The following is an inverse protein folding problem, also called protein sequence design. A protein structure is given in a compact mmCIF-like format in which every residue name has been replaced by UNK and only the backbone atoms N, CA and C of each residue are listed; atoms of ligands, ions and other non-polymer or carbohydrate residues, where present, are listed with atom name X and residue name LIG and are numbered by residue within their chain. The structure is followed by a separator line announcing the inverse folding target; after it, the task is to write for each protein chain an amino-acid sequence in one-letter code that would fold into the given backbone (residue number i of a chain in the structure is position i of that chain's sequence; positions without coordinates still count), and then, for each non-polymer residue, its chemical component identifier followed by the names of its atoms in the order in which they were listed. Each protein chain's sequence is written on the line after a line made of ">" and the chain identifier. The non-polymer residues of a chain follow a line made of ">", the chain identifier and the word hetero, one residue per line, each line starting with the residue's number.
data_IF_276986340848
#
_entry.id   IF_276986340848
#
_cell.length_a   1.000
_cell.length_b   1.000
_cell.length_c   1.000
_cell.angle_alpha   90.00
_cell.angle_beta   90.00
_cell.angle_gamma   90.00
#
_symmetry.space_group_name_H-M   'P 1'
#
loop_
_entity.id
_entity.type
_entity.pdbx_description
1 polymer ?
#
# COMPACT_ATOMS: atom_id res chain seq x y z
N UNK A 1 25.22 10.75 14.60
CA UNK A 1 25.08 9.02 14.35
C UNK A 1 26.57 7.93 14.98
N UNK A 2 26.47 6.88 16.04
CA UNK A 2 27.54 6.63 16.21
C UNK A 2 27.87 5.85 15.05
N UNK A 3 29.15 4.96 15.22
CA UNK A 3 29.99 4.34 13.95
C UNK A 3 30.60 2.89 14.75
N UNK A 4 29.99 1.65 14.41
CA UNK A 4 28.81 1.73 14.07
C UNK A 4 27.66 1.96 14.69
N UNK A 5 26.46 2.23 13.97
CA UNK A 5 25.15 2.09 14.55
C UNK A 5 24.54 1.05 15.22
N UNK A 6 25.08 0.37 16.24
CA UNK A 6 24.47 -0.82 17.31
C UNK A 6 23.23 -0.33 18.24
N UNK A 7 23.01 0.93 18.23
CA UNK A 7 22.14 1.30 19.48
C UNK A 7 21.05 2.32 18.56
N UNK A 8 19.48 2.00 18.95
CA UNK A 8 18.49 3.04 18.78
C UNK A 8 19.00 4.56 19.65
N UNK A 9 18.62 5.46 19.33
CA UNK A 9 18.90 6.18 20.14
C UNK A 9 16.98 6.34 20.56
N UNK A 10 16.50 6.07 21.98
CA UNK A 10 14.81 6.44 22.39
C UNK A 10 14.65 7.31 21.75
N UNK A 11 13.15 7.27 21.14
CA UNK A 11 11.94 8.36 20.51
C UNK A 11 12.63 9.24 19.16
N UNK A 12 13.87 8.28 18.48
CA UNK A 12 14.09 8.72 17.09
C UNK A 12 13.16 7.80 16.34
N UNK A 13 11.98 7.19 16.51
CA UNK A 13 11.66 6.19 15.75
C UNK A 13 10.39 5.86 15.79
N UNK A 14 9.36 6.22 14.97
CA UNK A 14 8.02 5.95 15.17
C UNK A 14 7.49 4.84 14.41
N UNK A 15 6.24 3.79 14.61
CA UNK A 15 5.41 3.37 13.70
C UNK A 15 4.45 4.17 13.15
N UNK A 16 4.70 3.93 11.75
CA UNK A 16 3.98 4.81 10.72
C UNK A 16 2.08 4.32 10.39
N UNK A 17 2.66 2.81 10.18
CA UNK A 17 1.13 2.23 10.03
C UNK A 17 1.16 0.83 10.91
N UNK A 18 -0.05 0.58 11.47
CA UNK A 18 0.01 -0.67 12.04
C UNK A 18 -1.41 -1.47 12.44
N UNK A 19 -1.63 -2.81 11.35
CA UNK A 19 -2.74 -3.73 11.22
C UNK A 19 -3.04 -3.99 13.00
N UNK A 20 -3.77 -3.55 13.57
CA UNK A 20 -4.34 -4.10 15.28
C UNK A 20 -4.77 -5.21 15.10
N UNK A 21 -5.19 -5.65 14.85
CA UNK A 21 -6.16 -6.92 14.05
C UNK A 21 -5.39 -8.30 13.59
N UNK A 22 -6.47 -9.28 13.88
CA UNK A 22 -5.91 -10.77 13.08
C UNK A 22 -4.15 -11.31 13.14
N UNK A 23 -4.11 -11.27 11.92
CA UNK A 23 -2.60 -11.74 11.71
C UNK A 23 -1.81 -10.10 11.68
N UNK A 24 -2.16 -9.39 12.01
CA UNK A 24 -1.37 -8.15 11.35
C UNK A 24 -0.61 -8.05 10.08
N UNK A 25 -1.64 -8.32 9.05
CA UNK A 25 -1.48 -8.09 7.83
C UNK A 25 -1.16 -7.09 6.97
N UNK A 26 0.48 -6.69 7.11
CA UNK A 26 0.49 -5.14 6.59
C UNK A 26 2.04 -5.05 6.28
N UNK A 27 2.78 -4.67 4.72
CA UNK A 27 4.17 -5.25 4.26
C UNK A 27 3.87 -4.33 3.18
N UNK A 28 5.05 -3.87 2.49
CA UNK A 28 5.07 -3.79 1.58
C UNK A 28 5.33 -2.01 1.22
N UNK A 29 5.54 -1.18 2.37
CA UNK A 29 5.46 0.42 2.62
C UNK A 29 6.13 1.00 1.47
N UNK A 30 5.74 2.02 1.10
CA UNK A 30 5.99 3.01 0.47
C UNK A 30 5.55 4.53 0.55
N UNK A 31 6.84 5.49 0.45
CA UNK A 31 6.56 6.74 0.38
C UNK A 31 6.84 7.75 -0.65
N UNK A 32 5.60 8.47 -0.95
CA UNK A 32 5.49 9.38 -1.68
C UNK A 32 4.79 10.90 -1.63
N UNK A 33 5.60 11.43 -2.00
CA UNK A 33 5.49 13.29 -1.59
C UNK A 33 4.57 13.62 -2.39
N UNK A 34 3.12 13.89 -2.69
CA UNK A 34 2.51 14.66 -3.25
C UNK A 34 1.72 15.94 -2.47
N UNK A 35 2.01 17.25 -3.39
CA UNK A 35 1.63 18.72 -2.65
C UNK A 35 1.75 18.70 -1.32
N UNK A 36 0.83 18.87 -0.06
CA UNK A 36 1.09 19.38 1.05
C UNK A 36 1.60 17.99 2.12
N UNK A 37 1.11 16.96 1.29
CA UNK A 37 1.34 15.58 2.36
C UNK A 37 2.41 14.90 1.72
N UNK A 38 2.70 13.94 2.51
CA UNK A 38 3.44 12.77 2.43
C UNK A 38 2.77 11.48 2.19
N UNK A 39 2.42 10.79 1.19
CA UNK A 39 1.20 9.62 1.25
C UNK A 39 2.17 7.93 1.78
N UNK A 40 2.03 7.20 2.71
CA UNK A 40 2.47 6.48 3.20
C UNK A 40 1.77 5.14 2.51
N UNK A 41 1.68 4.43 1.55
CA UNK A 41 1.22 3.47 0.78
C UNK A 41 2.28 2.37 1.47
N UNK A 42 0.68 1.20 1.61
CA UNK A 42 1.45 -0.18 2.09
C UNK A 42 0.58 -1.62 1.52
N UNK A 43 0.68 -2.35 1.33
CA UNK A 43 -0.27 -3.53 1.29
C UNK A 43 -0.78 -4.46 2.44
N UNK A 44 -1.81 -4.57 2.33
CA UNK A 44 -2.84 -5.23 3.69
C UNK A 44 -3.71 -6.14 3.06
N UNK A 45 -3.63 -7.02 4.15
CA UNK A 45 -4.59 -8.23 3.89
C UNK A 45 -3.47 -9.80 3.51
N UNK A 46 -3.82 -10.64 3.30
CA UNK A 46 -3.05 -11.96 3.08
C UNK A 46 -2.59 -12.03 1.85
N UNK A 47 -1.55 -12.22 1.84
CA UNK A 47 -0.82 -12.06 0.86
C UNK A 47 -0.52 -13.96 0.13
N UNK A 48 -0.16 -13.63 -0.86
CA UNK A 48 0.85 -15.43 -1.81
C UNK A 48 0.04 -16.87 -1.13
N UNK A 49 0.33 -18.04 -1.51
CA UNK A 49 -0.30 -19.08 -1.60
C UNK A 49 -1.31 -19.35 -1.99
N UNK A 50 -1.61 -18.60 -3.14
CA UNK A 50 -3.37 -18.26 -3.44
C UNK A 50 -3.41 -19.29 -4.65
N UNK A 51 -2.43 -20.06 -5.18
CA UNK A 51 -2.58 -21.18 -5.74
C UNK A 51 -3.47 -22.58 -5.03
N UNK A 52 -3.05 -22.27 -3.54
CA UNK A 52 -3.33 -23.82 -2.67
C UNK A 52 -4.42 -23.45 -1.47
N UNK A 53 -4.20 -22.02 -0.87
CA UNK A 53 -5.34 -21.51 -0.33
C UNK A 53 -5.58 -19.74 -0.06
N UNK A 54 -6.23 -20.03 -0.73
CA UNK A 54 -7.56 -18.36 -0.67
C UNK A 54 -7.72 -17.65 0.46
N UNK A 55 -7.59 -16.85 1.27
CA UNK A 55 -8.52 -16.03 1.86
C UNK A 55 -9.91 -15.88 1.89
N UNK A 56 -10.64 -15.40 2.82
CA UNK A 56 -11.90 -15.03 2.64
C UNK A 56 -12.47 -14.04 1.54
N UNK A 57 -13.31 -13.67 1.19
CA UNK A 57 -13.23 -12.31 0.01
C UNK A 57 -13.39 -11.27 0.50
N UNK A 58 -12.57 -10.25 0.02
CA UNK A 58 -12.40 -9.28 0.87
C UNK A 58 -10.91 -8.97 1.79
N UNK A 59 -10.26 -10.62 2.24
CA UNK A 59 -9.72 -10.46 3.56
C UNK A 59 -8.24 -10.94 2.27
N UNK A 60 -8.21 -10.96 1.16
CA UNK A 60 -7.12 -10.98 0.09
C UNK A 60 -6.16 -9.40 0.29
N UNK A 61 -4.82 -9.65 -0.36
CA UNK A 61 -4.23 -8.26 -0.59
C UNK A 61 -4.69 -7.31 -1.22
N UNK A 62 -4.38 -6.25 -0.75
CA UNK A 62 -4.77 -4.86 -1.05
C UNK A 62 -4.20 -3.77 -1.08
N UNK A 63 -4.12 -2.84 -1.81
CA UNK A 63 -3.37 -1.41 -1.61
C UNK A 63 -4.14 -0.35 -0.75
N UNK A 64 -3.20 -0.36 0.42
CA UNK A 64 -4.11 1.09 1.28
C UNK A 64 -2.64 1.82 1.03
N UNK A 65 -3.73 3.34 1.78
CA UNK A 65 -2.84 4.54 1.79
C UNK A 65 -3.38 5.26 3.54
N UNK A 66 -2.27 6.09 3.99
CA UNK A 66 -2.85 6.92 4.81
C UNK A 66 -1.77 8.19 4.22
N UNK A 67 -2.01 9.25 4.75
CA UNK A 67 -1.00 10.37 4.50
C UNK A 67 -0.95 11.78 5.83
N UNK A 68 0.31 11.97 5.33
CA UNK A 68 0.81 13.29 7.00
C UNK A 68 1.37 14.46 6.42
N UNK A 69 0.98 15.46 6.80
CA UNK A 69 1.73 16.93 6.50
C UNK A 69 2.99 16.69 6.91
N UNK A 70 3.58 16.27 8.14
CA UNK A 70 4.89 16.00 8.72
C UNK A 70 6.18 14.72 7.99
N UNK A 71 5.08 14.02 7.62
CA UNK A 71 5.98 12.36 7.00
C UNK A 71 6.29 11.80 7.57
N UNK A 72 6.50 12.02 9.07
CA UNK A 72 7.63 11.54 10.17
C UNK A 72 6.21 10.54 11.43
N UNK A 73 5.01 11.11 11.59
CA UNK A 73 4.02 10.66 12.51
C UNK A 73 3.17 11.25 11.89
N UNK A 74 1.44 10.90 12.65
CA UNK A 74 0.05 11.61 12.50
C UNK A 74 -0.41 11.00 11.07
N UNK A 75 -0.13 9.70 10.31
CA UNK A 75 -0.56 9.52 9.35
C UNK A 75 -2.02 8.86 9.51
N UNK A 76 -3.19 9.48 8.78
CA UNK A 76 -4.39 9.02 9.06
C UNK A 76 -4.54 8.54 7.35
N UNK A 77 -6.35 8.04 7.58
CA UNK A 77 -6.67 7.92 5.91
C UNK A 77 -7.96 8.91 6.17
N UNK A 78 -8.58 8.43 5.14
CA UNK A 78 -9.81 9.69 4.57
C UNK A 78 -10.93 9.61 5.33
N UNK A 79 -11.04 8.73 6.42
CA UNK A 79 -12.18 9.26 7.52
C UNK A 79 -11.43 9.69 8.64
N UNK A 80 -10.14 10.06 9.23
CA UNK A 80 -8.80 10.37 10.04
C UNK A 80 -8.55 9.17 10.87
N UNK A 81 -8.88 7.86 10.63
CA UNK A 81 -8.33 7.31 11.48
C UNK A 81 -7.21 7.13 11.63
N UNK A 82 -6.20 6.71 12.71
CA UNK A 82 -4.64 6.68 12.24
C UNK A 82 -3.98 5.59 11.66
N UNK A 83 -3.17 5.10 11.10
CA UNK A 83 -2.94 4.52 10.37
C UNK A 83 -2.27 3.08 11.06
N UNK A 84 -1.50 3.72 12.52
CA UNK A 84 -1.26 2.54 13.34
C UNK A 84 -2.48 2.03 14.69
N UNK A 85 -3.65 2.34 13.78
CA UNK A 85 -4.61 2.09 14.80
C UNK A 85 -5.50 1.40 13.84
N UNK A 86 -5.15 0.53 12.63
CA UNK A 86 -5.65 -0.14 11.69
C UNK A 86 -6.70 0.82 10.24
N UNK A 87 -5.96 2.32 10.50
CA UNK A 87 -6.29 3.09 9.28
C UNK A 87 -6.03 2.85 7.79
N UNK A 88 -6.31 3.38 7.06
CA UNK A 88 -6.32 3.11 5.69
C UNK A 88 -6.97 3.18 4.51
N UNK A 89 -7.02 4.02 3.99
CA UNK A 89 -8.01 4.50 2.54
C UNK A 89 -7.77 3.36 1.16
N UNK A 90 -8.75 2.36 1.19
CA UNK A 90 -8.39 1.41 -0.11
C UNK A 90 -7.86 2.69 -1.26
N UNK A 91 -7.11 1.89 -1.87
CA UNK A 91 -6.63 2.41 -3.34
C UNK A 91 -7.22 1.46 -4.64
N UNK A 92 -6.14 0.06 -4.35
CA UNK A 92 -6.79 -0.81 -5.10
C UNK A 92 -6.97 -2.12 -4.49
N UNK A 93 -7.97 -2.65 -4.69
CA UNK A 93 -8.51 -4.17 -4.47
C UNK A 93 -8.72 -5.17 -4.93
N UNK A 94 -8.69 -6.18 -5.21
CA UNK A 94 -9.22 -7.50 -5.85
C UNK A 94 -10.63 -6.65 -6.95
N UNK A 95 -10.69 -6.78 -8.16
CA UNK A 95 -11.93 -6.71 -9.42
C UNK A 95 -11.56 -6.76 -10.85
N UNK A 96 -12.76 -7.42 -11.31
CA UNK A 96 -12.76 -8.34 -12.43
C UNK A 96 -11.91 -9.32 -12.31
N UNK A 97 -10.88 -9.51 -13.09
CA UNK A 97 -9.52 -10.74 -13.17
C UNK A 97 -8.42 -9.82 -12.30
N UNK A 98 -8.31 -9.00 -11.56
CA UNK A 98 -7.04 -8.43 -11.01
C UNK A 98 -7.41 -9.32 -9.37
N UNK A 99 -6.76 -10.09 -8.46
CA UNK A 99 -7.03 -10.72 -7.84
C UNK A 99 -5.89 -10.18 -6.60
N UNK A 100 -5.67 -10.13 -5.41
CA UNK A 100 -4.94 -9.08 -4.59
C UNK A 100 -3.34 -8.54 -5.26
N UNK A 101 -4.13 -7.64 -5.20
CA UNK A 101 -2.76 -6.74 -5.67
C UNK A 101 -1.95 -6.08 -4.57
N UNK A 102 -0.66 -5.57 -5.06
CA UNK A 102 0.19 -5.37 -3.70
C UNK A 102 1.67 -5.35 -4.07
N UNK A 103 2.52 -4.68 -3.06
CA UNK A 103 4.01 -4.92 -3.24
C UNK A 103 4.17 -3.57 -3.97
N UNK A 104 3.34 -2.65 -3.43
CA UNK A 104 3.77 -1.62 -4.63
C UNK A 104 4.67 -0.50 -4.00
N UNK A 105 4.57 0.55 -5.52
CA UNK A 105 5.22 1.61 -5.10
C UNK A 105 4.69 2.66 -6.28
N UNK A 106 4.90 3.65 -5.71
CA UNK A 106 4.38 4.68 -6.58
C UNK A 106 6.00 5.78 -6.68
N UNK A 107 5.79 6.32 -8.21
CA UNK A 107 6.80 7.39 -8.63
C UNK A 107 5.93 8.53 -9.45
N UNK A 108 6.40 9.49 -9.54
CA UNK A 108 6.23 10.59 -10.76
C UNK A 108 6.72 10.68 -11.63
N UNK A 109 6.20 10.26 -12.86
CA UNK A 109 6.12 10.14 -13.90
C UNK A 109 6.33 11.60 -15.21
N UNK A 110 7.20 11.20 -15.85
CA UNK A 110 7.27 12.70 -16.52
C UNK A 110 6.23 12.93 -17.63
N UNK A 111 5.71 11.97 -18.01
CA UNK A 111 4.77 11.48 -18.93
C UNK A 111 3.02 11.98 -18.48
N UNK A 112 3.31 11.09 -17.53
CA UNK A 112 1.75 10.44 -16.44
C UNK A 112 1.42 11.07 -15.49
N UNK A 113 2.53 11.22 -14.87
CA UNK A 113 2.34 12.16 -13.56
C UNK A 113 2.39 11.11 -12.70
N UNK A 114 1.69 11.10 -11.34
CA UNK A 114 1.72 10.12 -10.57
C UNK A 114 1.26 8.67 -11.16
N UNK A 115 2.33 7.80 -11.23
CA UNK A 115 1.84 6.20 -11.39
C UNK A 115 1.91 5.02 -10.17
N UNK A 116 1.14 4.51 -9.70
CA UNK A 116 0.82 3.30 -9.16
C UNK A 116 1.04 1.84 -10.08
N UNK A 117 2.33 1.11 -9.20
CA UNK A 117 2.81 -0.01 -9.97
C UNK A 117 2.40 -1.19 -9.02
N UNK A 118 2.53 -2.51 -9.29
CA UNK A 118 2.13 -3.25 -8.61
C UNK A 118 2.70 -4.53 -9.20
N UNK A 119 2.25 -5.64 -8.05
CA UNK A 119 2.23 -6.98 -8.57
C UNK A 119 0.53 -7.75 -8.52
N UNK A 120 0.22 -8.53 -9.26
CA UNK A 120 -1.58 -9.05 -8.99
C UNK A 120 -1.87 -10.65 -9.80
N UNK A 121 -2.71 -11.28 -9.08
CA UNK A 121 -3.05 -12.51 -9.29
C UNK A 121 -3.60 -11.82 -11.33
N UNK A 122 -3.58 -12.61 -12.35
CA UNK A 122 -5.15 -12.29 -13.49
C UNK A 122 -5.16 -14.04 -13.18
N UNK A 123 -6.70 -13.30 -12.66
CA UNK A 123 -7.56 -14.97 -12.61
C UNK A 123 -7.83 -16.09 -13.83
N UNK A 124 -7.52 -15.26 -15.14
CA UNK A 124 -7.43 -15.66 -16.39
C UNK A 124 -6.30 -16.62 -17.15
N UNK A 125 -5.81 -16.31 -16.08
CA UNK A 125 -3.74 -17.18 -16.60
C UNK A 125 -3.74 -17.99 -15.47
N UNK A 126 -3.56 -17.77 -14.20
CA UNK A 126 -3.84 -19.03 -12.77
C UNK A 126 -2.61 -17.92 -11.51
N UNK A 127 -3.20 -18.81 -10.76
CA UNK A 127 -2.66 -18.05 -9.58
C UNK A 127 -1.33 -19.00 -8.99
N UNK A 128 -0.30 -19.53 -9.61
CA UNK A 128 0.78 -19.97 -9.26
C UNK A 128 2.04 -18.15 -9.27
N UNK A 129 2.84 -18.40 -8.66
CA UNK A 129 3.68 -17.43 -8.10
C UNK A 129 4.23 -17.00 -8.89
N UNK A 130 4.99 -17.66 -10.46
CA UNK A 130 5.25 -17.37 -11.43
C UNK A 130 4.22 -16.90 -12.63
N UNK A 131 3.13 -16.97 -12.27
CA UNK A 131 2.10 -16.46 -13.21
C UNK A 131 1.93 -14.96 -12.55
N UNK A 132 1.93 -15.04 -11.77
CA UNK A 132 1.86 -13.03 -11.37
C UNK A 132 1.93 -12.09 -12.33
N UNK A 133 1.47 -11.01 -12.60
CA UNK A 133 1.38 -10.12 -13.64
C UNK A 133 1.91 -8.57 -13.20
N UNK A 134 2.93 -8.02 -13.94
CA UNK A 134 2.94 -6.48 -13.73
C UNK A 134 1.66 -5.74 -13.86
N UNK A 135 1.08 -4.43 -13.33
CA UNK A 135 -0.15 -3.86 -13.15
C UNK A 135 0.65 -2.45 -13.02
N UNK A 136 0.18 -1.13 -13.60
CA UNK A 136 0.36 0.49 -13.06
C UNK A 136 -1.06 0.73 -13.55
N UNK A 137 -1.57 1.84 -12.65
CA UNK A 137 -1.98 2.58 -12.85
C UNK A 137 -1.81 4.37 -12.71
N UNK A 138 -2.54 5.33 -13.42
CA UNK A 138 -2.69 6.83 -13.27
C UNK A 138 -3.00 7.08 -12.24
N UNK A 139 -2.67 7.94 -10.64
CA UNK A 139 -3.44 7.97 -9.81
C UNK A 139 -3.85 9.45 -9.87
N UNK A 140 -5.28 9.78 -9.53
CA UNK A 140 -5.66 10.95 -9.65
C UNK A 140 -6.05 11.78 -8.47
N UNK A 141 -5.21 12.66 -7.97
CA UNK A 141 -5.73 13.50 -6.43
C UNK A 141 -6.24 14.28 -6.40
N UNK A 142 -7.47 14.75 -7.89
CA UNK A 142 -8.10 16.08 -7.68
C UNK A 142 -9.67 15.80 -6.46
N UNK A 143 -10.10 14.53 -5.87
CA UNK A 143 -11.05 14.03 -4.57
C UNK A 143 -10.04 14.75 -3.41
N UNK A 144 -9.01 14.77 -3.40
CA UNK A 144 -8.32 15.19 -2.06
C UNK A 144 -7.58 13.91 -1.74
N UNK A 145 -7.86 12.89 -2.35
CA UNK A 145 -7.13 11.45 -2.05
C UNK A 145 -6.89 10.67 -3.53
N UNK A 146 -5.49 9.76 -3.53
CA UNK A 146 -5.12 8.55 -4.45
C UNK A 146 -6.48 8.43 -4.80
N UNK A 147 -7.15 8.26 -5.91
CA UNK A 147 -7.37 6.95 -6.41
C UNK A 147 -6.99 6.48 -7.75
N UNK A 148 -6.86 5.24 -8.42
CA UNK A 148 -6.69 4.57 -9.25
C UNK A 148 -8.00 5.07 -10.54
N UNK A 149 -7.21 5.76 -11.79
CA UNK A 149 -8.00 5.71 -12.76
C UNK A 149 -7.00 4.28 -13.89
N UNK A 150 -7.97 4.66 -15.12
CA UNK A 150 -7.34 3.87 -16.34
C UNK A 150 -6.05 4.44 -16.85
N UNK A 151 -5.15 3.46 -17.05
CA UNK A 151 -4.25 3.91 -17.59
C UNK A 151 -4.44 4.46 -19.43
#
# INVERSE_FOLDING_TARGET
>A
MNNPPTSVVPDSYAKLAYEPLGIHAEEGANMFKYGDYNYLFFSHGVCCSFDTKKPAAGEEYKIKVCRSKSGVMDFRDSEGKLCTEGGGTVVLASHGDVYGPGGQGVYDDPTYGPILYYHYVNTTIGYADGQKQFGWNKLDFSSGWPVTTLA
#
